data_IF_811613338238
#
_entry.id   IF_811613338238
#
_cell.length_a   1.000
_cell.length_b   1.000
_cell.length_c   1.000
_cell.angle_alpha   90.00
_cell.angle_beta   90.00
_cell.angle_gamma   90.00
#
_symmetry.space_group_name_H-M   'P 1'
#
loop_
_entity.id
_entity.type
_entity.pdbx_description
1 polymer ?
#
# COMPACT_ATOMS: atom_id res chain seq x y z
N UNK A 1 -13.40 -19.46 -24.14
CA UNK A 1 -13.01 -18.88 -22.98
C UNK A 1 -11.56 -19.18 -22.80
N UNK A 2 -10.84 -17.80 -22.67
CA UNK A 2 -9.65 -17.70 -22.08
C UNK A 2 -9.42 -18.80 -20.91
N UNK A 3 -8.03 -19.21 -21.01
CA UNK A 3 -7.80 -20.50 -19.61
C UNK A 3 -7.79 -19.23 -18.75
N UNK A 4 -7.82 -19.49 -17.17
CA UNK A 4 -7.84 -19.34 -16.39
C UNK A 4 -6.49 -18.53 -16.35
N UNK A 5 -6.08 -17.15 -16.20
CA UNK A 5 -5.06 -17.28 -15.45
C UNK A 5 -4.51 -17.24 -13.68
N UNK A 6 -5.51 -16.98 -12.97
CA UNK A 6 -5.48 -17.12 -11.78
C UNK A 6 -5.15 -18.22 -11.45
N UNK A 7 -5.67 -19.19 -12.00
CA UNK A 7 -5.19 -21.32 -11.44
C UNK A 7 -3.40 -21.25 -11.44
N UNK A 8 -2.86 -20.61 -12.45
CA UNK A 8 -1.62 -20.85 -12.97
C UNK A 8 -0.59 -20.04 -12.39
N UNK A 9 -0.85 -19.39 -11.21
CA UNK A 9 -0.55 -18.28 -10.27
C UNK A 9 -0.08 -19.21 -8.85
N UNK A 10 0.90 -19.74 -8.90
CA UNK A 10 1.49 -20.82 -7.57
C UNK A 10 2.59 -19.70 -7.05
N UNK A 11 3.11 -19.12 -7.05
CA UNK A 11 3.84 -17.73 -6.39
C UNK A 11 4.16 -16.52 -7.44
N UNK A 12 4.92 -15.68 -6.72
CA UNK A 12 4.60 -14.20 -6.83
C UNK A 12 5.55 -13.96 -8.45
N UNK A 13 6.55 -14.84 -8.33
CA UNK A 13 7.31 -14.67 -9.56
C UNK A 13 6.47 -15.07 -10.70
N UNK A 14 5.16 -15.77 -10.79
CA UNK A 14 4.65 -16.36 -11.85
C UNK A 14 3.93 -14.78 -13.00
N UNK A 15 4.03 -13.94 -11.64
CA UNK A 15 3.48 -12.57 -12.04
C UNK A 15 4.81 -11.66 -13.47
N UNK A 16 5.48 -11.65 -13.07
CA UNK A 16 6.36 -10.90 -13.54
C UNK A 16 6.40 -11.15 -15.12
N UNK A 17 6.00 -12.64 -15.30
CA UNK A 17 6.17 -12.64 -16.72
C UNK A 17 4.43 -12.58 -17.66
N UNK A 18 3.70 -11.97 -16.79
CA UNK A 18 2.54 -11.60 -17.22
C UNK A 18 2.54 -10.13 -18.28
N UNK A 19 2.31 -9.88 -19.20
CA UNK A 19 2.10 -8.31 -20.05
C UNK A 19 1.35 -7.81 -19.54
N UNK A 20 0.92 -6.34 -19.56
CA UNK A 20 -0.27 -5.83 -18.77
C UNK A 20 -1.83 -6.07 -19.11
N UNK A 21 -1.87 -6.72 -20.51
CA UNK A 21 -3.45 -7.00 -20.75
C UNK A 21 -3.96 -7.97 -19.98
N UNK A 22 -2.30 -9.03 -19.81
CA UNK A 22 -3.06 -10.11 -18.69
C UNK A 22 -2.91 -9.74 -16.93
N UNK A 23 -2.15 -8.73 -16.98
CA UNK A 23 -2.58 -8.65 -15.44
C UNK A 23 -3.57 -8.00 -15.34
N UNK A 24 -4.43 -7.01 -16.32
CA UNK A 24 -5.71 -6.93 -16.22
C UNK A 24 -6.65 -7.70 -16.28
N UNK A 25 -6.50 -8.53 -16.71
CA UNK A 25 -7.53 -9.87 -17.04
C UNK A 25 -7.25 -10.65 -15.32
N UNK A 26 -6.09 -10.72 -15.10
CA UNK A 26 -6.06 -11.78 -13.96
C UNK A 26 -6.44 -10.77 -12.43
N UNK A 27 -6.82 -9.11 -12.42
CA UNK A 27 -7.24 -8.39 -11.74
C UNK A 27 -8.33 -8.54 -11.96
N UNK A 28 -9.19 -8.72 -13.01
CA UNK A 28 -10.68 -9.28 -12.94
C UNK A 28 -10.91 -10.54 -12.81
N UNK A 29 -10.34 -11.52 -12.94
CA UNK A 29 -10.31 -12.82 -12.56
C UNK A 29 -10.41 -13.24 -10.65
N UNK A 30 -9.60 -12.55 -10.24
CA UNK A 30 -9.23 -12.50 -8.76
C UNK A 30 -10.36 -11.87 -7.84
N UNK A 31 -11.08 -10.40 -8.40
CA UNK A 31 -12.36 -10.30 -8.09
C UNK A 31 -13.90 -11.34 -8.00
N UNK A 32 -13.48 -11.49 -9.34
CA UNK A 32 -14.50 -12.86 -9.45
C UNK A 32 -14.37 -13.66 -8.56
N UNK A 33 -13.46 -14.45 -8.47
CA UNK A 33 -13.03 -15.35 -7.72
C UNK A 33 -13.28 -14.90 -6.05
N UNK A 34 -12.83 -13.76 -5.52
CA UNK A 34 -13.06 -13.30 -4.18
C UNK A 34 -15.14 -13.15 -3.96
N UNK A 35 -15.56 -12.40 -4.94
CA UNK A 35 -16.84 -12.73 -5.00
C UNK A 35 -17.54 -14.11 -5.00
N UNK A 36 -16.94 -14.88 -5.37
CA UNK A 36 -17.54 -15.87 -5.23
C UNK A 36 -17.39 -16.80 -4.64
N UNK A 37 -16.08 -16.42 -3.52
CA UNK A 37 -15.44 -17.22 -2.32
C UNK A 37 -16.02 -17.06 -1.18
N UNK A 38 -15.88 -15.56 -1.08
CA UNK A 38 -16.57 -14.59 0.10
C UNK A 38 -17.45 -14.57 0.52
N UNK A 39 -18.47 -14.61 -0.62
CA UNK A 39 -20.28 -14.94 -0.07
C UNK A 39 -20.25 -16.68 0.23
N UNK A 40 -19.18 -17.63 0.38
CA UNK A 40 -19.35 -18.60 0.86
C UNK A 40 -18.95 -19.02 2.00
N UNK A 41 -18.14 -18.23 2.28
CA UNK A 41 -17.06 -18.32 3.39
C UNK A 41 -17.15 -17.60 4.51
N UNK A 42 -17.69 -16.32 3.82
CA UNK A 42 -17.92 -15.00 4.47
C UNK A 42 -16.57 -14.35 4.62
N UNK A 43 -16.12 -13.11 5.05
CA UNK A 43 -15.00 -12.41 5.43
C UNK A 43 -14.95 -10.83 4.50
N UNK A 44 -14.03 -10.16 4.50
CA UNK A 44 -14.11 -8.96 4.18
C UNK A 44 -13.38 -8.66 2.92
N UNK A 45 -15.05 -8.30 1.87
CA UNK A 45 -15.05 -8.47 0.72
C UNK A 45 -15.09 -7.32 0.16
N UNK A 46 -15.42 -5.94 0.55
CA UNK A 46 -15.09 -4.72 -0.36
C UNK A 46 -13.91 -4.24 -0.05
N UNK A 47 -12.79 -4.47 1.10
CA UNK A 47 -11.80 -3.94 1.33
C UNK A 47 -10.89 -4.88 0.83
N UNK A 48 -11.03 -6.27 0.43
CA UNK A 48 -10.30 -7.16 -0.65
C UNK A 48 -10.34 -6.34 -2.45
N UNK A 49 -11.40 -6.22 -2.39
CA UNK A 49 -12.00 -5.66 -3.74
C UNK A 49 -11.30 -4.22 -4.25
N UNK A 50 -11.54 -3.83 -3.36
CA UNK A 50 -10.29 -2.05 -3.21
C UNK A 50 -8.63 -2.36 -3.15
N UNK A 51 -8.03 -3.67 -3.08
CA UNK A 51 -7.13 -3.16 -3.00
C UNK A 51 -6.17 -4.47 -3.95
N UNK A 52 -6.88 -5.04 -5.04
CA UNK A 52 -6.29 -5.96 -5.71
C UNK A 52 -5.10 -5.30 -6.65
N UNK A 53 -5.36 -4.43 -7.60
CA UNK A 53 -4.57 -3.77 -8.53
C UNK A 53 -3.16 -3.20 -7.64
N UNK A 54 -3.38 -2.62 -6.69
CA UNK A 54 -2.57 -2.58 -5.31
C UNK A 54 -1.18 -3.67 -5.02
N UNK A 55 -2.06 -4.85 -4.47
CA UNK A 55 -1.30 -6.13 -4.16
C UNK A 55 -0.71 -6.49 -5.41
N UNK A 56 -1.21 -7.19 -6.66
CA UNK A 56 -0.85 -7.19 -7.60
C UNK A 56 1.00 -6.35 -7.87
N UNK A 57 0.74 -5.22 -8.18
CA UNK A 57 1.75 -4.23 -8.59
C UNK A 57 2.84 -4.82 -7.58
N UNK A 58 2.78 -4.57 -6.17
CA UNK A 58 3.03 -4.69 -4.70
C UNK A 58 4.26 -6.13 -5.16
N UNK A 59 3.40 -6.86 -5.52
CA UNK A 59 3.67 -8.59 -5.59
C UNK A 59 4.90 -9.02 -7.30
N UNK A 60 4.52 -7.39 -8.00
CA UNK A 60 5.59 -7.76 -9.65
C UNK A 60 6.58 -6.55 -9.56
N UNK A 61 7.02 -6.12 -8.21
CA UNK A 61 8.07 -5.35 -7.98
C UNK A 61 8.88 -5.84 -7.01
N UNK A 62 8.22 -6.16 -5.78
CA UNK A 62 9.03 -6.85 -4.40
C UNK A 62 9.14 -8.40 -4.63
N UNK A 63 10.19 -8.85 -4.19
CA UNK A 63 10.39 -10.38 -3.63
C UNK A 63 9.43 -11.31 -2.76
N UNK A 64 8.82 -11.70 -2.09
CA UNK A 64 8.41 -12.43 -0.95
C UNK A 64 9.10 -13.64 -1.06
N UNK A 65 9.31 -14.39 -0.16
CA UNK A 65 9.51 -13.50 1.64
C UNK A 65 10.63 -12.83 1.94
N UNK A 66 11.92 -12.49 0.39
CA UNK A 66 13.01 -11.79 0.72
C UNK A 66 12.55 -10.04 1.41
N UNK A 67 11.70 -9.50 0.80
CA UNK A 67 10.81 -8.72 0.92
C UNK A 67 9.54 -8.29 2.02
N UNK A 68 9.44 -8.16 2.96
CA UNK A 68 8.09 -8.11 4.24
C UNK A 68 7.03 -7.35 3.84
N UNK A 69 5.69 -7.75 3.64
CA UNK A 69 5.00 -7.04 3.16
C UNK A 69 3.83 -7.37 5.34
N UNK A 70 3.56 -5.96 5.61
CA UNK A 70 2.86 -6.36 6.65
C UNK A 70 1.81 -5.70 6.79
N UNK A 71 0.73 -5.68 6.92
CA UNK A 71 -0.59 -5.07 6.41
C UNK A 71 -1.31 -5.25 8.42
N UNK A 72 -1.55 -3.50 8.26
CA UNK A 72 -2.64 -3.61 9.16
C UNK A 72 -3.84 -3.59 9.13
N UNK A 73 -4.27 -4.23 10.56
CA UNK A 73 -5.41 -5.21 10.74
C UNK A 73 -5.10 -6.43 9.48
N UNK A 74 -4.72 -6.36 8.56
CA UNK A 74 -4.60 -7.80 7.43
C UNK A 74 -6.27 -8.27 6.78
N UNK A 75 -7.04 -7.29 7.31
CA UNK A 75 -8.59 -7.70 6.92
C UNK A 75 -8.75 -7.74 4.55
N UNK A 76 -7.22 -6.63 4.18
CA UNK A 76 -7.62 -6.82 2.55
C UNK A 76 -6.29 -7.39 2.19
N UNK A 77 -5.59 -8.92 2.49
CA UNK A 77 -4.51 -9.80 2.40
C UNK A 77 -5.21 -10.36 1.38
N UNK A 78 -5.98 -10.97 1.19
CA UNK A 78 -6.92 -11.79 0.48
C UNK A 78 -5.97 -12.24 -0.96
N UNK A 79 -6.22 -11.19 -1.47
CA UNK A 79 -5.29 -10.69 -3.05
C UNK A 79 -3.77 -11.11 -2.91
N UNK A 80 -3.14 -10.90 -1.38
CA UNK A 80 -1.82 -11.73 -1.31
C UNK A 80 -1.65 -12.93 -0.87
N UNK A 81 -2.83 -13.69 -0.41
CA UNK A 81 -3.42 -15.25 -0.12
C UNK A 81 -3.36 -16.08 -1.42
N UNK A 82 -4.21 -15.28 -2.33
CA UNK A 82 -3.95 -15.80 -3.55
C UNK A 82 -2.88 -15.83 -4.20
N UNK A 83 -1.73 -15.04 -4.32
CA UNK A 83 -0.86 -14.97 -5.07
C UNK A 83 0.13 -15.67 -4.79
N UNK A 84 0.34 -15.75 -3.45
CA UNK A 84 1.24 -16.90 -2.20
C UNK A 84 0.99 -18.30 -2.62
N UNK A 85 0.14 -19.05 -3.54
CA UNK A 85 0.28 -20.14 -3.42
C UNK A 85 -1.03 -20.70 -3.08
N UNK A 86 -1.85 -19.75 -2.03
CA UNK A 86 -3.30 -20.39 -1.33
C UNK A 86 -4.40 -20.45 -2.17
N UNK A 87 -4.51 -20.46 -3.31
CA UNK A 87 -5.58 -20.07 -4.07
C UNK A 87 -6.01 -21.90 -4.28
N UNK A 88 -5.82 -22.94 -3.67
CA UNK A 88 -7.02 -24.09 -3.77
C UNK A 88 -7.36 -24.35 -2.68
N UNK A 89 -6.68 -23.80 -1.72
CA UNK A 89 -7.12 -23.54 -0.33
C UNK A 89 -7.84 -22.52 0.07
N UNK A 90 -8.32 -21.70 -1.01
CA UNK A 90 -9.27 -20.67 -0.31
C UNK A 90 -10.74 -20.83 0.28
N UNK A 91 -11.08 -22.06 -0.52
CA UNK A 91 -12.21 -22.09 0.27
C UNK A 91 -12.23 -23.03 1.31
N UNK A 92 -11.13 -23.18 2.07
CA UNK A 92 -11.53 -22.60 3.92
C UNK A 92 -11.02 -21.31 4.23
N UNK A 93 -11.38 -20.91 3.66
CA UNK A 93 -10.89 -19.33 4.55
C UNK A 93 -11.69 -19.34 5.29
N UNK A 94 -11.46 -18.66 6.82
CA UNK A 94 -11.83 -18.91 8.29
C UNK A 94 -12.49 -19.74 8.69
N UNK A 95 -12.50 -20.48 7.95
CA UNK A 95 -13.29 -22.25 8.79
C UNK A 95 -12.15 -22.78 9.45
N UNK A 96 -12.83 -23.70 10.25
CA UNK A 96 -11.83 -24.14 11.31
C UNK A 96 -10.78 -25.09 11.13
N UNK A 97 -9.67 -25.14 11.13
CA UNK A 97 -8.34 -25.93 10.43
C UNK A 97 -8.33 -25.39 9.00
N UNK A 98 -8.89 -24.26 8.38
CA UNK A 98 -8.93 -23.83 7.17
C UNK A 98 -7.92 -22.32 7.06
N UNK A 99 -7.34 -22.17 5.89
CA UNK A 99 -6.94 -20.32 6.12
C UNK A 99 -7.63 -19.01 7.22
N UNK A 100 -6.38 -18.86 7.76
CA UNK A 100 -6.89 -17.45 8.53
C UNK A 100 -7.48 -15.95 7.64
N UNK A 101 -8.70 -15.44 7.90
CA UNK A 101 -9.04 -14.36 7.65
C UNK A 101 -7.85 -12.94 7.16
N UNK A 102 -6.90 -13.18 8.18
CA UNK A 102 -5.84 -12.11 8.21
C UNK A 102 -4.06 -13.09 8.15
N UNK A 103 -2.94 -12.41 7.59
CA UNK A 103 -1.94 -12.41 7.71
C UNK A 103 -1.08 -13.72 8.80
N UNK A 104 -0.70 -14.44 8.46
CA UNK A 104 -0.52 -15.70 9.27
C UNK A 104 0.63 -16.86 9.21
N UNK A 105 2.01 -16.06 9.16
CA UNK A 105 3.20 -16.83 9.37
C UNK A 105 3.29 -18.39 9.19
N UNK A 106 2.81 -18.86 9.98
CA UNK A 106 2.12 -20.28 9.85
C UNK A 106 1.39 -21.17 9.13
N UNK A 107 1.13 -20.14 8.54
CA UNK A 107 0.04 -20.90 6.84
C UNK A 107 1.54 -20.53 5.72
N UNK A 108 2.18 -19.44 5.60
CA UNK A 108 3.15 -19.27 4.47
C UNK A 108 4.41 -18.53 4.28
N UNK A 109 5.46 -18.95 4.64
CA UNK A 109 7.09 -17.58 4.75
C UNK A 109 6.92 -16.26 4.12
N UNK A 110 5.58 -16.41 2.69
CA UNK A 110 5.11 -14.90 2.69
C UNK A 110 4.44 -13.97 3.71
N UNK A 111 3.90 -14.11 4.69
CA UNK A 111 3.34 -13.73 5.76
C UNK A 111 4.41 -13.44 6.80
N UNK A 112 4.71 -11.88 6.82
CA UNK A 112 5.87 -11.76 7.52
C UNK A 112 5.30 -11.36 8.79
N UNK A 113 4.50 -11.59 9.17
CA UNK A 113 3.54 -11.32 10.59
C UNK A 113 2.39 -11.11 10.88
N UNK A 114 1.71 -12.14 12.04
CA UNK A 114 0.69 -12.19 12.22
C UNK A 114 -0.23 -10.91 13.19
N UNK A 115 -1.09 -10.51 11.78
CA UNK A 115 -2.23 -9.65 11.95
C UNK A 115 -3.61 -9.71 12.48
N UNK A 116 -4.36 -8.85 12.86
CA UNK A 116 -5.74 -8.51 13.44
C UNK A 116 -5.71 -7.26 14.09
N UNK A 117 -4.69 -6.57 14.74
CA UNK A 117 -5.21 -5.40 15.43
C UNK A 117 -4.69 -4.03 14.44
N UNK A 118 -5.41 -2.72 14.68
CA UNK A 118 -5.31 -1.70 14.31
C UNK A 118 -3.81 -1.00 14.70
N UNK A 119 -3.38 -0.33 13.81
CA UNK A 119 -1.97 0.62 13.93
C UNK A 119 -0.91 -0.08 14.59
N UNK A 120 -0.66 -1.26 14.41
CA UNK A 120 0.36 -1.85 15.09
C UNK A 120 1.35 -2.08 13.67
N UNK A 121 0.97 -2.33 12.34
CA UNK A 121 1.56 -2.72 11.32
C UNK A 121 3.00 -1.45 11.07
N UNK A 122 2.80 -0.33 11.10
CA UNK A 122 4.06 0.62 11.43
C UNK A 122 5.10 0.14 12.26
N UNK A 123 4.53 -0.13 13.41
CA UNK A 123 5.66 -0.42 14.66
C UNK A 123 6.48 -1.35 14.30
N UNK A 124 5.73 -2.81 13.88
CA UNK A 124 5.86 -3.85 13.46
C UNK A 124 7.16 -4.03 12.41
N UNK A 125 6.78 -3.20 11.16
CA UNK A 125 7.81 -2.59 9.91
C UNK A 125 8.88 -2.55 9.84
N UNK A 126 9.38 -1.64 11.47
CA UNK A 126 10.06 -0.30 11.48
C UNK A 126 10.95 -1.55 12.71
N UNK A 127 10.43 -2.71 13.24
CA UNK A 127 10.93 -3.38 13.71
C UNK A 127 12.12 -4.38 12.77
N UNK A 128 11.39 -5.14 11.95
CA UNK A 128 11.54 -5.61 11.18
C UNK A 128 12.53 -4.92 10.15
N UNK A 129 12.64 -3.69 9.82
CA UNK A 129 13.49 -2.98 9.07
C UNK A 129 14.49 -2.92 9.63
N UNK A 130 14.53 -2.49 10.95
CA UNK A 130 15.91 -2.41 11.85
C UNK A 130 16.53 -3.92 12.08
N UNK A 131 15.91 -4.61 12.30
CA UNK A 131 16.32 -6.32 12.12
C UNK A 131 17.34 -6.49 10.84
N UNK A 132 16.58 -6.12 9.51
CA UNK A 132 16.84 -6.62 8.44
C UNK A 132 18.50 -5.89 8.18
N UNK A 133 18.36 -4.37 8.67
CA UNK A 133 19.38 -3.52 8.62
C UNK A 133 20.95 -3.75 9.50
N UNK A 134 20.44 -3.79 10.86
CA UNK A 134 21.30 -4.64 11.71
C UNK A 134 21.94 -6.02 11.19
N UNK A 135 21.50 -7.04 10.55
CA UNK A 135 22.05 -8.06 10.25
C UNK A 135 22.55 -7.70 8.72
N UNK A 136 22.60 -6.88 8.28
CA UNK A 136 22.67 -7.01 6.39
C UNK A 136 22.44 -7.66 6.06
N UNK A 137 20.73 -8.02 6.06
CA UNK A 137 19.73 -9.05 5.29
C UNK A 137 19.02 -7.78 3.86
N UNK A 138 19.07 -8.44 2.98
CA UNK A 138 18.43 -7.59 1.96
C UNK A 138 17.67 -7.52 1.96
N UNK A 139 16.65 -6.43 1.32
CA UNK A 139 15.18 -6.25 0.75
C UNK A 139 14.46 -5.59 1.74
N UNK A 140 13.29 -4.64 1.01
CA UNK A 140 12.50 -3.93 1.95
C UNK A 140 11.38 -4.82 2.24
N UNK A 141 11.05 -3.05 3.30
CA UNK A 141 9.96 -3.54 4.51
C UNK A 141 8.30 -2.85 3.85
N UNK A 142 7.19 -3.69 3.75
CA UNK A 142 5.85 -2.49 3.11
C UNK A 142 5.44 -2.51 4.58
N UNK A 143 4.81 -1.39 4.53
CA UNK A 143 3.40 -1.41 5.38
C UNK A 143 2.41 -0.67 4.90
N UNK A 144 1.73 -1.65 4.95
CA UNK A 144 -0.08 -1.45 4.38
C UNK A 144 -0.68 -1.12 5.20
N UNK A 145 -1.18 -0.01 4.99
CA UNK A 145 -2.08 0.95 6.63
C UNK A 145 -2.92 1.45 5.72
N UNK A 146 -4.34 1.69 6.53
CA UNK A 146 -5.41 1.95 5.53
C UNK A 146 -5.84 3.40 6.55
N UNK A 147 -6.52 4.17 6.06
CA UNK A 147 -6.79 5.49 6.32
C UNK A 147 -7.55 5.48 7.42
N UNK A 148 -8.40 5.09 7.92
CA UNK A 148 -8.97 4.57 9.13
C UNK A 148 -7.95 4.17 10.60
N UNK A 149 -6.84 3.08 9.95
CA UNK A 149 -6.42 2.83 11.00
C UNK A 149 -4.75 4.08 11.20
N UNK A 150 -4.71 4.53 10.26
CA UNK A 150 -3.78 5.95 10.04
C UNK A 150 -4.28 6.88 11.16
N UNK A 151 -5.33 6.36 11.50
CA UNK A 151 -5.57 7.70 12.20
C UNK A 151 -5.02 7.50 14.09
N UNK A 152 -5.05 6.54 14.42
CA UNK A 152 -4.54 5.70 15.76
C UNK A 152 -2.92 6.10 16.04
N UNK A 153 -2.94 6.49 17.74
CA UNK A 153 -1.72 7.21 18.19
C UNK A 153 -0.57 6.35 17.99
N UNK A 154 -0.51 4.63 18.00
CA UNK A 154 0.44 4.01 17.74
C UNK A 154 1.11 4.60 16.69
N UNK A 155 0.53 4.64 15.20
CA UNK A 155 1.07 5.00 14.15
C UNK A 155 2.30 6.55 14.00
N UNK A 156 2.25 7.22 14.87
CA UNK A 156 2.64 8.61 15.23
C UNK A 156 3.88 7.98 15.97
N UNK A 157 3.55 7.18 17.18
CA UNK A 157 4.83 6.83 18.09
C UNK A 157 5.41 5.75 17.14
N UNK A 158 5.13 4.94 16.33
CA UNK A 158 6.35 4.62 15.41
C UNK A 158 6.65 5.52 14.24
N UNK A 159 6.08 6.37 13.84
CA UNK A 159 6.57 7.48 13.04
C UNK A 159 7.68 8.29 13.36
N UNK A 160 7.83 8.49 14.98
CA UNK A 160 8.44 9.14 15.36
C UNK A 160 9.88 8.23 15.89
N UNK A 161 9.65 6.86 15.70
CA UNK A 161 11.00 6.06 15.91
C UNK A 161 11.37 5.38 15.15
N UNK A 162 11.04 6.02 13.68
CA UNK A 162 11.39 5.50 12.39
C UNK A 162 13.07 5.28 12.23
N UNK A 163 13.43 6.58 12.58
CA UNK A 163 15.03 6.89 12.11
C UNK A 163 15.60 7.17 10.71
N UNK A 164 17.14 6.68 10.41
CA UNK A 164 17.09 6.40 9.12
C UNK A 164 17.03 5.05 8.77
N UNK A 165 16.33 4.88 8.39
CA UNK A 165 15.72 3.58 7.83
C UNK A 165 15.68 3.25 6.07
N UNK A 166 16.53 3.20 5.35
CA UNK A 166 16.55 3.02 3.76
C UNK A 166 15.35 1.85 2.99
N UNK A 167 14.91 1.23 3.96
CA UNK A 167 14.52 -0.12 3.23
C UNK A 167 12.85 -0.09 3.78
N UNK A 168 12.17 0.86 4.27
CA UNK A 168 11.01 0.61 4.45
C UNK A 168 10.15 1.76 3.85
N UNK A 169 9.06 1.13 3.04
CA UNK A 169 8.28 1.50 2.49
C UNK A 169 6.75 1.84 3.34
N UNK A 170 5.99 2.74 3.78
CA UNK A 170 4.73 2.55 4.45
C UNK A 170 3.47 3.00 3.22
N UNK A 171 2.88 2.28 3.10
CA UNK A 171 1.45 2.87 1.86
C UNK A 171 0.13 3.31 3.00
N UNK A 172 -0.23 4.33 2.76
CA UNK A 172 -1.39 4.89 3.38
C UNK A 172 -1.78 4.53 2.06
N UNK A 173 -3.11 3.95 1.90
CA UNK A 173 -4.41 3.22 2.03
C UNK A 173 -5.71 3.62 2.13
N UNK A 174 -5.97 4.99 0.99
CA UNK A 174 -6.62 5.88 1.60
C UNK A 174 -8.13 5.70 0.75
N UNK A 175 -8.88 5.18 0.92
CA UNK A 175 -10.33 4.91 0.79
C UNK A 175 -11.67 6.00 0.83
N UNK A 176 -11.36 6.95 2.20
CA UNK A 176 -11.82 8.04 2.81
C UNK A 176 -13.61 7.19 3.72
N UNK A 177 -12.89 5.73 3.71
CA UNK A 177 -14.03 4.46 5.09
C UNK A 177 -13.08 4.18 5.41
N UNK A 178 -13.63 3.90 7.06
CA UNK A 178 -13.28 2.92 8.25
C UNK A 178 -14.56 1.98 7.95
N UNK A 179 -14.74 1.64 9.22
CA UNK A 179 -16.65 1.29 9.17
C UNK A 179 -17.55 2.51 9.23
N UNK A 180 -17.34 3.97 9.21
CA UNK A 180 -18.04 4.90 9.09
C UNK A 180 -16.96 6.26 8.31
N UNK A 181 -17.75 7.00 7.90
CA UNK A 181 -16.74 8.28 8.06
C UNK A 181 -15.65 8.55 8.76
N UNK A 182 -13.89 8.74 8.38
CA UNK A 182 -13.13 9.09 9.26
C UNK A 182 -13.56 10.63 9.83
N UNK A 183 -13.36 10.68 11.20
CA UNK A 183 -13.45 12.07 11.71
C UNK A 183 -12.13 12.43 12.52
N UNK A 184 -12.08 13.69 12.74
CA UNK A 184 -11.18 14.04 13.77
C UNK A 184 -9.98 15.34 12.73
N UNK A 185 -9.08 15.81 13.07
CA UNK A 185 -8.07 16.97 12.52
C UNK A 185 -7.47 16.33 11.52
N UNK A 186 -6.83 14.88 11.61
CA UNK A 186 -5.95 14.03 10.78
C UNK A 186 -7.08 13.69 9.54
N UNK A 187 -8.13 13.22 9.21
CA UNK A 187 -8.82 13.28 8.20
C UNK A 187 -9.22 14.76 7.27
N UNK A 188 -9.58 15.68 8.61
CA UNK A 188 -9.18 16.86 7.58
C UNK A 188 -8.70 16.96 6.77
N UNK A 189 -7.02 16.62 7.20
CA UNK A 189 -5.65 17.36 6.93
C UNK A 189 -5.94 15.93 5.84
N UNK A 190 -5.64 14.39 5.47
CA UNK A 190 -5.91 13.75 4.55
C UNK A 190 -7.14 14.15 3.31
N UNK A 191 -7.77 14.97 3.56
CA UNK A 191 -9.05 15.41 2.79
C UNK A 191 -8.32 16.75 2.36
N UNK A 192 -7.81 17.43 3.17
CA UNK A 192 -7.12 18.58 2.46
C UNK A 192 -5.94 18.21 1.49
N UNK A 193 -5.34 17.25 2.18
CA UNK A 193 -4.21 17.14 0.88
C UNK A 193 -5.04 16.48 -0.43
N UNK A 194 -5.69 15.75 -0.48
CA UNK A 194 -6.63 15.70 -1.88
C UNK A 194 -6.96 16.26 -2.37
N UNK A 195 -7.71 17.47 -2.10
CA UNK A 195 -8.12 18.83 -2.39
C UNK A 195 -7.04 19.80 -3.14
N UNK A 196 -5.85 19.44 -2.85
CA UNK A 196 -4.86 20.50 -3.01
C UNK A 196 -4.21 19.93 -4.58
N UNK A 197 -4.71 19.31 -5.54
CA UNK A 197 -4.53 19.11 -7.12
C UNK A 197 -3.26 19.55 -7.30
N UNK A 198 -2.73 21.17 -7.11
CA UNK A 198 -1.75 21.62 -7.43
C UNK A 198 -0.05 21.31 -7.16
N UNK A 199 -0.40 20.57 -5.61
CA UNK A 199 0.86 20.29 -5.37
C UNK A 199 1.97 19.27 -5.51
N UNK A 200 1.76 18.49 -6.01
CA UNK A 200 2.23 17.55 -7.07
C UNK A 200 2.94 18.06 -8.12
N UNK A 201 1.81 18.56 -9.15
CA UNK A 201 2.40 19.04 -10.34
C UNK A 201 3.13 20.43 -10.39
N UNK A 202 3.32 21.04 -9.40
CA UNK A 202 3.98 22.29 -9.15
C UNK A 202 5.31 21.88 -8.40
N UNK A 203 5.44 20.69 -7.88
CA UNK A 203 6.89 20.19 -7.02
C UNK A 203 7.70 20.03 -8.38
N UNK A 204 6.45 18.95 -9.23
CA UNK A 204 7.53 18.08 -10.26
C UNK A 204 7.88 19.55 -11.68
N UNK A 205 7.22 20.59 -11.28
CA UNK A 205 7.56 21.63 -13.02
C UNK A 205 8.46 22.26 -12.37
N UNK A 206 8.43 22.27 -10.61
CA UNK A 206 9.63 23.60 -9.99
C UNK A 206 10.90 22.47 -9.64
N UNK A 207 11.02 21.43 -9.58
CA UNK A 207 12.47 20.74 -9.87
C UNK A 207 12.93 20.23 -11.25
N UNK A 208 11.93 20.35 -11.83
CA UNK A 208 12.09 20.30 -13.73
C UNK A 208 13.20 21.96 -14.00
N UNK A 209 12.22 22.45 -13.59
CA UNK A 209 13.19 23.77 -13.80
C UNK A 209 14.55 24.17 -13.16
N UNK A 210 14.53 23.94 -11.80
CA UNK A 210 15.42 24.62 -10.78
C UNK A 210 16.73 23.31 -11.15
N UNK A 211 16.31 21.81 -11.81
CA UNK A 211 17.47 20.86 -12.75
C UNK A 211 17.38 21.67 -13.72
N UNK A 212 17.09 21.97 -14.14
CA UNK A 212 17.57 22.79 -16.27
C UNK A 212 18.26 24.31 -15.71
N UNK A 213 18.78 24.68 -14.74
CA UNK A 213 19.58 25.92 -14.82
C UNK A 213 20.89 25.63 -14.56
N UNK A 214 21.92 25.46 -15.72
CA UNK A 214 23.18 25.58 -15.53
C UNK A 214 24.14 25.48 -15.07
N UNK A 215 24.74 24.80 -14.27
CA UNK A 215 25.55 25.38 -13.06
C UNK A 215 27.30 25.71 -13.41
N UNK A 216 26.90 27.21 -13.10
CA UNK A 216 28.08 27.66 -12.87
C UNK A 216 28.81 27.89 -12.08
N UNK A 217 30.12 26.98 -12.01
CA UNK A 217 31.05 27.55 -10.62
C UNK A 217 30.94 26.36 -9.51
N UNK A 218 32.00 25.42 -9.00
CA UNK A 218 32.04 24.57 -7.68
C UNK A 218 31.58 25.89 -5.91
N UNK A 219 32.07 26.98 -5.99
CA UNK A 219 31.48 27.83 -4.77
C UNK A 219 29.96 28.65 -4.60
N UNK A 220 29.51 28.42 -6.16
CA UNK A 220 28.22 28.93 -6.28
C UNK A 220 26.89 27.66 -5.85
N UNK A 221 27.57 26.52 -5.97
CA UNK A 221 27.06 25.32 -5.57
C UNK A 221 26.35 24.92 -4.73
N UNK A 222 26.71 25.04 -3.72
CA UNK A 222 26.86 25.14 -2.63
C UNK A 222 25.77 26.34 -2.11
N UNK A 223 25.81 27.41 -2.04
CA UNK A 223 24.99 28.95 -2.00
C UNK A 223 23.62 28.31 -2.69
N UNK A 224 23.60 28.20 -4.18
CA UNK A 224 22.78 27.45 -5.15
C UNK A 224 21.79 26.39 -4.35
N UNK A 225 22.48 25.68 -3.63
CA UNK A 225 21.58 24.45 -3.25
C UNK A 225 20.93 24.97 -2.28
N UNK A 226 21.57 25.81 -1.07
CA UNK A 226 20.93 25.84 0.00
C UNK A 226 19.73 27.19 -0.11
N UNK A 227 20.04 27.79 -1.10
CA UNK A 227 18.76 28.96 -1.69
C UNK A 227 17.86 27.72 -2.58
N UNK A 228 17.95 26.95 -3.53
CA UNK A 228 17.04 26.25 -3.67
C UNK A 228 16.42 25.35 -2.23
N UNK A 229 17.06 25.01 -1.75
CA UNK A 229 16.34 24.47 -0.63
C UNK A 229 15.54 25.40 0.38
N UNK A 230 15.86 26.84 -0.02
CA UNK A 230 15.20 27.77 0.68
C UNK A 230 13.71 28.61 0.26
N UNK A 231 14.52 28.26 -0.78
CA UNK A 231 12.64 28.73 -1.86
C UNK A 231 11.53 27.62 -1.54
N UNK A 232 12.65 26.47 -2.21
CA UNK A 232 11.89 25.44 -2.03
C UNK A 232 10.54 25.12 -0.55
N UNK A 233 11.47 25.61 0.26
CA UNK A 233 10.82 25.55 1.94
C UNK A 233 9.65 26.81 1.97
N UNK A 234 10.11 27.89 1.28
CA UNK A 234 9.00 29.05 0.99
C UNK A 234 7.74 29.01 0.48
N UNK A 235 8.63 27.79 -0.69
CA UNK A 235 7.03 28.06 -2.08
C UNK A 235 5.92 26.91 -1.83
N UNK A 236 7.08 26.00 -1.29
CA UNK A 236 5.83 24.49 -0.70
C UNK A 236 5.28 24.47 1.01
N UNK A 237 4.78 24.39 1.73
CA UNK A 237 4.19 23.92 2.95
C UNK A 237 4.97 22.70 2.91
N UNK A 238 5.45 21.95 3.71
CA UNK A 238 6.09 20.76 4.11
C UNK A 238 4.72 20.10 4.59
N UNK A 239 4.49 18.64 4.26
CA UNK A 239 3.30 17.87 4.89
C UNK A 239 4.29 16.94 6.09
N UNK A 240 3.07 16.88 6.98
CA UNK A 240 3.66 16.71 8.45
C UNK A 240 4.39 15.64 8.43
N UNK A 241 3.98 14.61 6.99
CA UNK A 241 4.99 13.23 6.85
C UNK A 241 6.34 13.71 6.41
N UNK A 242 6.78 14.87 5.75
CA UNK A 242 8.36 15.40 5.50
C UNK A 242 8.59 15.82 7.12
N UNK A 243 7.88 16.76 7.61
CA UNK A 243 8.66 17.19 8.85
C UNK A 243 8.92 16.10 9.90
N UNK A 244 8.11 14.75 9.99
CA UNK A 244 8.92 13.35 10.33
C UNK A 244 9.69 13.11 9.90
N UNK A 245 10.12 13.33 8.81
CA UNK A 245 11.59 12.70 8.15
C UNK A 245 11.24 11.80 6.96
N UNK A 246 9.75 11.44 6.38
CA UNK A 246 9.58 10.21 5.55
C UNK A 246 10.14 11.34 3.80
N UNK A 247 10.34 10.61 3.15
CA UNK A 247 10.33 11.25 1.30
C UNK A 247 8.13 10.70 1.12
N UNK A 248 7.78 11.81 1.52
CA UNK A 248 6.31 11.64 0.88
C UNK A 248 5.73 11.72 -0.64
N UNK A 249 5.12 10.99 -0.77
CA UNK A 249 5.04 10.57 -2.20
C UNK A 249 2.79 10.65 -2.63
N UNK A 250 2.78 11.35 -3.16
CA UNK A 250 1.20 10.41 -3.46
C UNK A 250 0.30 12.36 -3.93
N UNK A 251 -0.64 12.03 -4.44
CA UNK A 251 -1.70 11.10 -4.41
C UNK A 251 -1.67 10.07 -5.84
N UNK A 252 -1.97 8.89 -5.58
CA UNK A 252 -1.65 7.67 -6.54
C UNK A 252 -3.05 7.41 -6.54
N UNK A 253 -3.44 7.29 -8.01
CA UNK A 253 -4.45 5.86 -7.88
C UNK A 253 -4.10 4.54 -7.55
N UNK A 254 -4.34 4.17 -6.90
CA UNK A 254 -4.48 2.66 -6.39
C UNK A 254 -5.09 1.67 -7.62
N UNK A 255 -5.15 2.29 -8.43
CA UNK A 255 -5.94 1.01 -9.27
C UNK A 255 -5.28 1.18 -10.94
N UNK A 256 -4.59 2.52 -10.62
CA UNK A 256 -3.61 2.20 -12.03
C UNK A 256 -2.15 1.25 -11.68
N UNK A 257 -2.26 0.38 -12.20
CA UNK A 257 -1.33 -0.86 -12.04
C UNK A 257 0.04 -0.30 -12.57
N UNK A 258 -0.23 0.01 -13.73
CA UNK A 258 1.54 0.15 -14.60
C UNK A 258 2.02 1.23 -13.67
N UNK A 259 0.96 2.59 -13.53
CA UNK A 259 1.92 3.93 -12.61
C UNK A 259 2.10 3.32 -11.08
N UNK A 260 1.46 2.48 -10.21
CA UNK A 260 2.24 1.92 -9.48
C UNK A 260 3.53 0.85 -9.22
N UNK A 261 3.50 0.35 -10.49
CA UNK A 261 5.07 -0.72 -10.46
C UNK A 261 5.59 0.77 -11.14
N UNK A 262 5.59 1.69 -11.80
CA UNK A 262 6.89 2.56 -12.00
C UNK A 262 7.49 3.11 -10.39
N UNK A 263 6.19 3.66 -9.76
CA UNK A 263 6.13 4.56 -8.46
C UNK A 263 7.18 3.20 -7.41
N UNK A 264 6.73 2.07 -7.41
CA UNK A 264 7.46 1.68 -6.38
C UNK A 264 8.84 1.18 -6.88
N UNK A 265 9.14 0.93 -8.10
CA UNK A 265 10.41 1.03 -8.56
C UNK A 265 11.41 2.10 -8.54
N UNK A 266 10.64 3.71 -8.53
CA UNK A 266 11.35 4.86 -8.55
C UNK A 266 11.28 5.30 -6.77
N UNK A 267 10.33 4.91 -5.54
CA UNK A 267 10.77 4.61 -4.48
C UNK A 267 11.72 3.51 -3.75
N UNK A 268 11.42 2.44 -4.23
CA UNK A 268 12.53 2.01 -3.66
C UNK A 268 14.79 2.00 -4.03
N UNK A 269 14.78 2.79 -4.93
CA UNK A 269 15.72 3.44 -5.55
C UNK A 269 16.14 4.73 -4.70
N UNK A 270 15.05 5.64 -3.67
CA UNK A 270 15.31 6.14 -2.84
C UNK A 270 15.99 5.28 -1.43
N UNK A 271 16.87 6.61 -0.96
CA UNK A 271 17.51 6.68 0.52
C UNK A 271 16.34 7.04 1.18
N UNK A 272 16.29 6.22 2.52
CA UNK A 272 15.27 7.23 3.47
C UNK A 272 14.10 6.14 3.83
N UNK A 273 13.17 6.56 4.77
CA UNK A 273 12.04 6.05 4.89
C UNK A 273 10.93 6.89 3.95
N UNK A 274 10.06 6.13 3.21
CA UNK A 274 8.99 6.56 2.17
C UNK A 274 7.81 6.45 2.77
N UNK A 275 6.88 7.48 2.55
CA UNK A 275 5.18 6.84 2.82
C UNK A 275 4.93 7.60 1.30
N UNK A 276 3.94 6.69 0.66
CA UNK A 276 3.77 6.50 -0.32
C UNK A 276 1.55 6.51 -0.28
N UNK A 277 1.16 8.01 -0.34
CA UNK A 277 -0.35 8.17 -0.70
C UNK A 277 -1.18 7.45 -1.47
N UNK A 278 -1.43 6.48 -1.56
CA UNK A 278 -2.55 5.62 -2.24
C UNK A 278 -3.81 5.86 -2.49
N UNK A 279 -4.84 6.60 -3.25
CA UNK A 279 -5.99 6.12 -3.46
C UNK A 279 -6.50 5.44 -3.66
N UNK A 280 -7.45 4.77 -2.70
CA UNK A 280 -8.43 3.29 -3.73
C UNK A 280 -10.11 3.54 -3.44
N UNK A 281 -10.65 2.80 -4.30
CA UNK A 281 -11.67 3.03 -3.82
C UNK A 281 -12.35 1.34 -3.17
N UNK A 282 -13.21 1.22 -2.28
CA UNK A 282 -13.63 0.32 -1.46
C UNK A 282 -14.37 -0.53 -2.38
N UNK A 283 -14.58 -1.40 -2.37
CA UNK A 283 -15.64 -2.51 -2.95
C UNK A 283 -15.68 -2.64 -4.88
N UNK A 284 -14.64 -1.59 -5.02
CA UNK A 284 -14.34 -1.80 -6.71
C UNK A 284 -14.05 -2.91 -7.51
N UNK A 285 -15.41 -2.72 -8.74
CA UNK A 285 -15.85 -3.75 -9.79
C UNK A 285 -17.22 -4.41 -8.90
N UNK A 286 -17.91 -4.22 -8.08
CA UNK A 286 -18.83 -4.69 -7.42
C UNK A 286 -19.91 -3.78 -7.14
N UNK A 287 -20.80 -3.34 -7.88
CA UNK A 287 -21.82 -2.02 -7.86
C UNK A 287 -22.43 -2.23 -5.84
N UNK A 288 -22.63 -3.02 -5.32
CA UNK A 288 -23.93 -3.26 -4.33
C UNK A 288 -22.86 -2.87 -2.90
N UNK A 289 -21.15 -3.29 -3.02
CA UNK A 289 -20.64 -2.49 -2.21
C UNK A 289 -19.50 -1.26 -2.37
N UNK A 290 -19.57 -1.07 -4.03
CA UNK A 290 -19.18 0.27 -3.75
C UNK A 290 -20.03 1.24 -3.64
N UNK A 291 -21.50 1.45 -3.63
CA UNK A 291 -22.81 2.11 -3.28
C UNK A 291 -23.25 2.55 -1.92
N UNK A 292 -22.81 1.21 -1.57
CA UNK A 292 -23.67 1.24 0.05
C UNK A 292 -22.52 2.09 0.50
N UNK A 293 -23.00 3.51 1.49
CA UNK A 293 -22.51 3.81 2.11
C UNK A 293 -22.82 3.37 3.95
N UNK A 294 -23.35 2.40 4.36
CA UNK A 294 -24.21 1.79 5.39
C UNK A 294 -23.01 0.78 5.07
N UNK A 295 -22.37 0.93 6.55
CA UNK A 295 -21.16 -0.43 7.18
C UNK A 295 -21.45 -1.68 6.81
N UNK A 296 -22.83 -2.12 7.17
CA UNK A 296 -23.30 -3.58 6.99
C UNK A 296 -23.15 -4.59 6.03
N UNK A 297 -23.13 -4.23 4.95
CA UNK A 297 -22.80 -5.05 4.08
C UNK A 297 -21.12 -4.54 2.99
N UNK A 298 -20.69 -3.78 3.41
CA UNK A 298 -19.18 -3.79 2.97
C UNK A 298 -17.91 -4.24 4.14
N UNK A 299 -18.25 -4.82 5.07
CA UNK A 299 -17.15 -5.03 5.72
C UNK A 299 -17.35 -6.85 5.72
N UNK A 300 -18.41 -7.30 5.89
CA UNK A 300 -18.64 -8.95 5.82
C UNK A 300 -19.88 -8.99 5.43
N UNK A 301 -19.63 -10.29 4.52
CA UNK A 301 -20.79 -10.91 3.87
C UNK A 301 -20.88 -12.51 5.04
N UNK A 302 -21.58 -12.05 5.96
CA UNK A 302 -22.23 -13.19 6.50
C UNK A 302 -22.88 -13.88 5.53
N UNK A 303 -23.11 -15.09 5.19
CA UNK A 303 -23.74 -15.74 4.18
C UNK A 303 -24.82 -15.33 3.58
N UNK A 304 -25.35 -14.77 2.45
CA UNK A 304 -26.35 -14.74 1.89
C UNK A 304 -27.83 -16.16 2.02
N UNK A 305 -28.19 -16.16 2.46
CA UNK A 305 -29.20 -17.22 3.07
C UNK A 305 -30.40 -16.66 2.38
#
# INVERSE_FOLDING_TARGET
>A
MHPSLLQNISQPRDLKRLNSAQIQQLCGEIRQFLLDSVSKTGGHLASNLGAVELTVALHRVFETPQDAFVFDVGHQCYTHKLLTGRYKRFGTLRQLDGLSGFPNPNESAHDAFIAGHGNTALSVAIGIAWAKKLKGEPGHVVAIIGDGAFTGGMVYEGMNNIGKLDNLLVILNDNKMSISHNVGALAGYLGHLRTTNGYFTAKENVNSFLNGVPVIGAPIKSALQNSKKAIRRAMYHSTMFEDMGFHYFGLIDGHDEPELERIFQTVCAQPGPTLLHVVTKKGKGYAPASSDTSSRMGNFCTGLR
#
